data_IF_884931058092
#
_entry.id   IF_884931058092
#
_cell.length_a   1.000
_cell.length_b   1.000
_cell.length_c   1.000
_cell.angle_alpha   90.00
_cell.angle_beta   90.00
_cell.angle_gamma   90.00
#
_symmetry.space_group_name_H-M   'P 1'
#
loop_
_entity.id
_entity.type
_entity.pdbx_description
1 polymer ?
#
# COMPACT_ATOMS: atom_id res chain seq x y z
N UNK A 1 -8.06 25.16 2.13
CA UNK A 1 -9.05 24.19 3.34
C UNK A 1 -8.28 23.30 3.98
N UNK A 2 -7.09 23.35 4.75
CA UNK A 2 -6.44 22.56 4.62
C UNK A 2 -6.53 22.25 6.69
N UNK A 3 -8.10 22.76 7.35
CA UNK A 3 -7.41 22.86 8.99
C UNK A 3 -8.09 21.97 9.73
N UNK A 4 -9.12 21.16 9.00
CA UNK A 4 -10.04 20.05 9.32
C UNK A 4 -9.35 18.88 9.39
N UNK A 5 -8.85 18.23 8.84
CA UNK A 5 -8.47 17.10 8.30
C UNK A 5 -6.89 17.30 9.49
N UNK A 6 -5.83 18.07 9.46
CA UNK A 6 -5.20 18.34 10.51
C UNK A 6 -5.59 18.36 11.68
N UNK A 7 -6.97 18.79 12.27
CA UNK A 7 -7.23 18.83 13.43
C UNK A 7 -7.24 17.75 13.77
N UNK A 8 -8.29 16.39 13.18
CA UNK A 8 -8.53 14.76 13.37
C UNK A 8 -7.20 14.28 13.29
N UNK A 9 -6.51 14.51 12.51
CA UNK A 9 -4.59 13.85 12.40
C UNK A 9 -4.41 14.14 14.07
N UNK A 10 -4.09 15.01 14.48
CA UNK A 10 -3.97 15.42 15.73
C UNK A 10 -4.45 15.10 16.90
N UNK A 11 -5.72 14.72 16.68
CA UNK A 11 -6.37 13.97 17.69
C UNK A 11 -6.30 12.09 18.07
N UNK A 12 -5.92 11.62 16.42
CA UNK A 12 -5.93 10.60 16.44
C UNK A 12 -4.50 10.18 16.92
N UNK A 13 -3.59 11.12 16.81
CA UNK A 13 -2.10 10.61 16.68
C UNK A 13 -2.36 10.88 18.62
N UNK A 14 -2.80 11.65 19.17
CA UNK A 14 -2.43 12.16 20.30
C UNK A 14 -3.21 10.52 20.91
N UNK A 15 -4.93 10.40 20.65
CA UNK A 15 -5.10 8.92 21.50
C UNK A 15 -4.91 7.75 20.94
N UNK A 16 -3.86 7.52 20.10
CA UNK A 16 -3.21 6.46 19.88
C UNK A 16 -1.76 6.11 20.76
N UNK A 17 -1.11 7.30 21.04
CA UNK A 17 -0.38 7.95 22.15
C UNK A 17 -0.72 7.08 23.23
N UNK A 18 -1.80 8.18 24.00
CA UNK A 18 -2.14 7.61 25.12
C UNK A 18 -2.68 6.15 25.59
N UNK A 19 -3.31 5.35 24.28
CA UNK A 19 -3.88 3.90 24.51
C UNK A 19 -2.45 3.13 24.76
N UNK A 20 -1.23 3.52 24.17
CA UNK A 20 -0.18 2.92 23.98
C UNK A 20 0.50 3.08 25.20
N UNK A 21 0.93 4.03 25.49
CA UNK A 21 0.84 4.39 27.51
C UNK A 21 0.35 3.57 28.68
N UNK A 22 -0.99 3.61 27.87
CA UNK A 22 -2.16 3.04 29.02
C UNK A 22 -2.14 1.65 29.21
N UNK A 23 -1.60 0.76 28.24
CA UNK A 23 -1.46 -0.76 27.31
C UNK A 23 -0.05 -1.17 28.23
N UNK A 24 0.86 0.05 28.51
CA UNK A 24 2.23 -0.16 28.95
C UNK A 24 3.24 -0.86 27.83
N UNK A 25 2.88 -0.53 26.97
CA UNK A 25 3.86 -0.53 25.26
C UNK A 25 4.94 -0.01 25.56
N UNK A 26 4.42 1.62 26.03
CA UNK A 26 5.69 3.05 25.76
C UNK A 26 5.34 3.53 27.23
N UNK A 27 6.36 4.34 27.18
CA UNK A 27 6.33 5.37 28.10
C UNK A 27 6.04 6.93 27.37
N UNK A 28 5.57 7.73 28.26
CA UNK A 28 5.10 8.95 28.25
C UNK A 28 5.94 9.81 27.80
N UNK A 29 7.26 9.73 28.31
CA UNK A 29 9.08 10.39 27.56
C UNK A 29 8.70 9.94 26.34
N UNK A 30 8.73 8.76 26.13
CA UNK A 30 9.15 8.30 24.58
C UNK A 30 7.98 8.56 23.50
N UNK A 31 6.34 8.62 23.80
CA UNK A 31 5.26 9.48 23.06
C UNK A 31 5.59 10.40 22.67
N UNK A 32 5.97 11.71 23.61
CA UNK A 32 5.58 12.81 23.22
C UNK A 32 6.55 13.59 22.30
N UNK A 33 7.83 13.03 22.09
CA UNK A 33 8.77 13.38 21.19
C UNK A 33 7.94 12.92 19.72
N UNK A 34 7.53 12.05 19.49
CA UNK A 34 7.01 11.27 18.25
C UNK A 34 5.79 11.94 17.75
N UNK A 35 4.54 12.20 18.77
CA UNK A 35 3.62 13.19 18.44
C UNK A 35 4.09 14.06 18.24
N UNK A 36 4.73 15.02 18.62
CA UNK A 36 5.75 16.84 18.12
C UNK A 36 5.94 16.19 16.93
N UNK A 37 6.91 14.90 16.37
CA UNK A 37 7.29 14.83 15.24
C UNK A 37 6.19 14.73 13.95
N UNK A 38 4.93 13.76 14.41
CA UNK A 38 4.42 13.73 13.46
C UNK A 38 3.29 14.67 13.27
N UNK A 39 2.94 15.80 14.04
CA UNK A 39 2.41 16.98 13.66
C UNK A 39 3.17 18.20 13.19
N UNK A 40 4.29 17.89 13.29
CA UNK A 40 6.10 18.83 12.53
C UNK A 40 5.68 18.41 10.71
N UNK A 41 5.95 17.30 10.73
CA UNK A 41 5.88 16.85 9.87
C UNK A 41 4.47 16.15 8.68
N UNK A 42 3.51 16.52 9.05
CA UNK A 42 2.27 16.51 8.72
C UNK A 42 2.51 14.76 8.16
N UNK A 43 3.08 13.65 9.29
CA UNK A 43 2.94 12.33 9.68
C UNK A 43 2.20 11.74 10.44
N UNK A 44 1.16 10.47 10.10
CA UNK A 44 0.78 10.05 11.36
C UNK A 44 1.78 9.42 12.29
N UNK A 45 1.15 9.47 13.63
CA UNK A 45 1.75 8.56 14.28
C UNK A 45 2.28 7.22 14.10
N UNK A 46 0.74 6.78 13.62
CA UNK A 46 1.00 5.14 13.36
C UNK A 46 2.19 4.92 12.20
N UNK A 47 2.15 5.73 11.60
CA UNK A 47 2.78 5.55 10.11
C UNK A 47 4.78 5.94 10.80
N UNK A 48 4.88 6.80 11.59
CA UNK A 48 6.19 6.82 12.12
C UNK A 48 6.56 5.41 13.27
N UNK A 49 5.50 5.15 14.26
CA UNK A 49 5.94 4.21 14.56
C UNK A 49 5.82 2.87 13.74
N UNK A 50 5.54 2.40 13.16
CA UNK A 50 5.97 1.03 11.64
C UNK A 50 6.77 1.40 11.19
N UNK A 51 7.08 2.60 10.78
CA UNK A 51 8.18 2.78 9.81
C UNK A 51 9.31 2.44 10.33
N UNK A 52 9.82 2.92 11.42
CA UNK A 52 10.91 2.99 12.34
C UNK A 52 11.06 1.92 13.07
N UNK A 53 10.28 0.69 12.73
CA UNK A 53 9.69 -0.68 13.88
C UNK A 53 10.27 -0.54 15.04
N UNK A 54 9.32 0.67 15.49
CA UNK A 54 8.96 0.99 17.42
C UNK A 54 7.64 0.56 17.89
N UNK A 55 6.78 -0.02 16.67
CA UNK A 55 5.75 -0.71 17.41
C UNK A 55 5.32 -1.51 15.54
N UNK A 56 4.63 -2.96 16.51
CA UNK A 56 4.33 -3.80 15.57
C UNK A 56 3.13 -2.96 14.76
N UNK A 57 2.96 -3.60 13.55
CA UNK A 57 1.58 -3.16 12.52
C UNK A 57 0.29 -3.95 13.16
N UNK A 58 0.32 -4.64 13.54
CA UNK A 58 -1.03 -4.76 14.24
C UNK A 58 -1.26 -4.61 15.44
N UNK A 59 -0.42 -4.22 16.20
CA UNK A 59 -0.48 -3.39 17.54
C UNK A 59 -1.21 -2.39 17.36
N UNK A 60 -0.26 -1.13 16.65
CA UNK A 60 -1.10 0.32 15.96
C UNK A 60 -2.41 -0.34 15.27
N UNK A 61 -2.31 -0.66 14.28
CA UNK A 61 -3.56 -0.75 13.39
C UNK A 61 -5.04 -1.62 14.64
N UNK A 62 -4.76 -2.66 15.24
CA UNK A 62 -5.26 -2.91 16.25
C UNK A 62 -6.13 -1.90 17.47
N UNK A 63 -5.21 -1.57 17.95
CA UNK A 63 -5.25 -0.09 18.89
C UNK A 63 -6.02 0.99 18.10
N UNK A 64 -6.14 1.39 17.03
CA UNK A 64 -6.78 2.02 16.39
C UNK A 64 -7.86 2.03 16.16
N UNK A 65 -7.95 0.61 15.68
CA UNK A 65 -9.45 -0.16 15.27
C UNK A 65 -10.66 -0.17 16.52
N UNK A 66 -10.17 -0.89 18.00
CA UNK A 66 -10.24 -0.33 19.08
C UNK A 66 -11.45 0.69 19.45
N UNK A 67 -10.18 1.70 18.94
CA UNK A 67 -10.40 3.04 19.54
C UNK A 67 -11.17 3.69 18.57
N UNK A 68 -11.40 3.33 17.50
CA UNK A 68 -12.30 3.96 15.96
C UNK A 68 -13.86 3.31 15.91
N UNK A 69 -13.62 2.11 16.42
CA UNK A 69 -15.02 1.08 16.29
C UNK A 69 -14.82 0.51 14.74
N UNK A 70 -13.44 0.55 13.69
CA UNK A 70 -13.62 0.15 12.50
C UNK A 70 -13.09 -1.12 12.20
N UNK A 71 -13.26 -1.94 11.26
CA UNK A 71 -12.68 -2.94 10.82
C UNK A 71 -11.12 -2.88 10.33
N UNK A 72 -10.07 -3.26 11.20
CA UNK A 72 -9.00 -3.84 10.67
C UNK A 72 -8.68 -4.70 9.40
N UNK A 73 -7.75 -4.88 8.75
CA UNK A 73 -7.67 -5.28 7.21
C UNK A 73 -6.06 -5.41 7.37
N UNK A 74 -5.50 -6.74 7.13
CA UNK A 74 -4.45 -7.12 7.01
C UNK A 74 -3.68 -7.16 5.58
N UNK A 75 -3.33 -5.84 4.66
CA UNK A 75 -3.14 -5.86 3.33
C UNK A 75 -1.56 -6.79 3.24
N UNK A 76 -1.03 -7.26 4.45
CA UNK A 76 -0.20 -7.82 4.00
C UNK A 76 -0.37 -9.47 2.89
N UNK A 77 -1.46 -9.77 3.66
CA UNK A 77 -2.68 -10.92 3.25
C UNK A 77 -3.58 -11.01 2.56
N UNK A 78 -3.80 -9.37 2.04
CA UNK A 78 -5.34 -9.02 1.05
C UNK A 78 -4.81 -8.41 0.19
N UNK A 79 -5.37 -9.28 -0.99
CA UNK A 79 -4.77 -8.18 -2.47
C UNK A 79 -6.35 -7.68 -3.43
N UNK A 80 -5.85 -6.85 -3.18
CA UNK A 80 -7.09 -5.39 -3.68
C UNK A 80 -7.57 -6.43 -5.12
N UNK A 81 -9.34 -5.62 -5.16
CA UNK A 81 -9.76 -6.06 -6.39
C UNK A 81 -9.30 -5.37 -7.29
N UNK A 82 -9.17 -5.52 -9.05
CA UNK A 82 -8.42 -4.74 -9.84
C UNK A 82 -9.88 -3.72 -10.20
N UNK A 83 -10.77 -3.97 -10.27
CA UNK A 83 -12.27 -2.84 -10.36
C UNK A 83 -12.63 -1.58 -9.22
N UNK A 84 -12.12 -2.25 -7.87
CA UNK A 84 -12.24 -1.78 -6.98
C UNK A 84 -10.82 -0.50 -7.05
N UNK A 85 -9.75 -0.69 -7.36
CA UNK A 85 -8.70 -0.35 -7.34
C UNK A 85 -8.79 0.80 -8.47
N UNK A 86 -9.45 0.41 -9.66
CA UNK A 86 -9.95 1.60 -10.80
C UNK A 86 -11.01 2.25 -10.48
N UNK A 87 -11.89 1.98 -9.35
CA UNK A 87 -12.83 2.91 -8.49
C UNK A 87 -12.56 4.05 -7.80
N UNK A 88 -11.04 3.50 -7.09
CA UNK A 88 -10.36 5.29 -6.16
C UNK A 88 -9.32 5.46 -7.42
N UNK A 89 -9.29 6.52 -7.50
CA UNK A 89 -8.18 7.04 -8.89
C UNK A 89 -7.05 7.15 -7.87
N UNK A 90 -5.95 7.36 -8.19
CA UNK A 90 -4.50 7.42 -7.08
C UNK A 90 -4.25 8.88 -6.72
N UNK A 91 -4.51 9.86 -7.31
CA UNK A 91 -4.73 11.10 -6.83
C UNK A 91 -5.70 10.82 -5.43
N UNK A 92 -6.95 11.03 -5.55
CA UNK A 92 -7.56 10.97 -4.40
C UNK A 92 -7.56 9.92 -3.51
N UNK A 93 -7.04 8.78 -3.52
CA UNK A 93 -6.23 7.98 -3.00
C UNK A 93 -5.22 8.10 -2.14
N UNK A 94 -4.05 8.94 -2.65
CA UNK A 94 -2.88 10.22 -1.90
C UNK A 94 -3.68 11.13 -1.17
N UNK A 95 -4.72 11.82 -1.37
CA UNK A 95 -5.22 12.78 -0.51
C UNK A 95 -6.39 12.32 1.18
N UNK A 96 -6.68 11.37 0.74
CA UNK A 96 -7.44 10.71 1.74
C UNK A 96 -6.48 9.76 2.63
N UNK A 97 -5.36 9.43 1.75
CA UNK A 97 -4.42 8.35 2.79
C UNK A 97 -5.20 6.86 2.32
N UNK A 98 -5.55 6.62 1.36
CA UNK A 98 -6.50 5.37 1.16
C UNK A 98 -6.15 4.86 0.46
N UNK A 99 -6.43 3.13 0.15
CA UNK A 99 -6.96 2.58 -1.07
C UNK A 99 -8.12 1.98 -0.91
N UNK A 100 -8.96 1.52 -1.91
CA UNK A 100 -9.74 0.26 -2.39
C UNK A 100 -9.66 -0.85 -2.63
N UNK A 101 -10.51 -2.05 -1.64
CA UNK A 101 -10.08 -3.17 -1.02
C UNK A 101 -10.42 -4.45 -2.43
N UNK A 102 -12.25 -3.62 -2.21
CA UNK A 102 -12.83 -4.72 -2.72
C UNK A 102 -14.30 -3.82 -2.81
N UNK A 103 -15.49 -4.64 -3.77
CA UNK A 103 -16.58 -4.23 -4.08
C UNK A 103 -18.00 -4.96 -2.66
N UNK A 104 -18.39 -4.52 -1.76
CA UNK A 104 -19.35 -5.44 -1.28
C UNK A 104 -20.73 -4.68 -1.42
N UNK A 105 -21.30 -5.86 -2.10
CA UNK A 105 -22.71 -5.13 -3.02
C UNK A 105 -22.33 -3.70 -3.82
N UNK A 106 -23.06 -2.59 -3.02
CA UNK A 106 -22.95 -1.42 -3.81
C UNK A 106 -22.04 -0.12 -3.08
N UNK A 107 -21.12 -0.75 -2.01
CA UNK A 107 -20.66 0.00 -1.32
C UNK A 107 -19.21 -0.69 -1.77
N UNK A 108 -18.30 0.66 -1.73
CA UNK A 108 -17.03 0.14 -1.71
C UNK A 108 -15.69 -0.11 -0.46
N UNK A 109 -15.20 -0.99 -0.22
CA UNK A 109 -14.31 -1.03 0.91
C UNK A 109 -13.26 -0.35 0.80
N UNK A 110 -12.95 0.28 1.51
CA UNK A 110 -11.68 1.14 1.75
C UNK A 110 -11.10 1.49 2.67
N UNK A 111 -9.57 1.06 2.97
CA UNK A 111 -8.70 0.77 3.88
C UNK A 111 -8.60 2.48 4.08
N UNK A 112 -7.84 2.82 5.16
CA UNK A 112 -7.69 4.38 5.53
C UNK A 112 -5.96 3.77 6.36
N UNK A 113 -5.13 4.99 6.39
CA UNK A 113 -4.38 5.07 7.07
C UNK A 113 -4.75 4.97 8.44
N UNK A 114 -5.47 6.08 8.72
CA UNK A 114 -6.81 6.69 10.40
C UNK A 114 -7.77 6.78 9.96
N UNK A 115 -8.26 6.26 11.06
CA UNK A 115 -9.71 7.06 11.15
C UNK A 115 -10.08 7.75 10.38
N UNK A 116 -11.06 7.80 9.40
CA UNK A 116 -11.49 8.84 8.57
C UNK A 116 -12.90 9.74 9.77
N UNK A 117 -12.88 11.05 9.39
CA UNK A 117 -14.05 11.72 9.96
C UNK A 117 -15.58 11.61 9.00
N UNK A 118 -16.60 11.34 9.89
CA UNK A 118 -17.72 11.07 8.48
C UNK A 118 -17.74 12.18 7.41
N UNK A 119 -16.82 13.64 7.53
CA UNK A 119 -17.43 14.20 6.25
C UNK A 119 -16.10 13.68 5.08
N UNK A 120 -14.96 12.98 5.70
CA UNK A 120 -14.13 12.37 4.68
C UNK A 120 -14.49 11.07 3.93
N UNK A 121 -15.66 10.27 5.20
CA UNK A 121 -16.02 9.36 4.53
C UNK A 121 -17.04 9.62 3.23
N UNK A 122 -17.81 11.01 2.88
CA UNK A 122 -18.97 11.32 2.75
C UNK A 122 -18.18 11.88 1.02
N UNK A 123 -17.33 12.80 1.37
CA UNK A 123 -16.50 13.76 0.86
C UNK A 123 -15.85 12.73 -0.27
N UNK A 124 -15.32 11.37 -0.23
CA UNK A 124 -14.84 10.56 -0.71
C UNK A 124 -15.70 9.19 -1.50
N UNK A 125 -17.16 9.51 -0.98
CA UNK A 125 -18.05 8.79 -1.34
C UNK A 125 -18.70 9.47 -2.57
N UNK A 126 -18.35 11.03 -2.32
CA UNK A 126 -18.98 11.92 -3.21
C UNK A 126 -18.19 12.34 -4.80
N UNK A 127 -16.77 11.71 -4.80
CA UNK A 127 -16.26 11.78 -5.60
C UNK A 127 -15.46 10.56 -6.53
N UNK A 128 -16.06 9.22 -5.38
CA UNK A 128 -15.90 8.10 -6.36
C UNK A 128 -17.20 7.47 -6.63
N UNK A 129 -18.40 8.16 -6.13
CA UNK A 129 -19.37 7.71 -6.96
C UNK A 129 -20.14 6.72 -6.42
N UNK A 130 -19.93 6.14 -5.29
CA UNK A 130 -19.85 4.57 -4.12
C UNK A 130 -20.09 5.13 -2.85
N UNK A 131 -20.76 4.06 -2.08
CA UNK A 131 -21.36 4.10 -0.75
C UNK A 131 -19.06 3.66 -0.15
N UNK A 132 -19.02 4.08 0.89
CA UNK A 132 -17.52 3.62 1.68
C UNK A 132 -18.05 2.95 2.62
N UNK A 133 -17.59 1.71 2.26
CA UNK A 133 -17.62 1.07 4.04
C UNK A 133 -16.00 1.67 4.43
N UNK A 134 -15.52 1.97 5.49
CA UNK A 134 -14.56 2.46 5.87
C UNK A 134 -13.50 1.19 6.98
N UNK A 135 -12.27 1.20 6.47
CA UNK A 135 -11.59 -0.19 7.75
C UNK A 135 -10.01 0.53 7.91
N UNK A 136 -9.51 0.11 8.70
CA UNK A 136 -8.07 0.81 8.86
C UNK A 136 -7.02 -0.62 8.24
N UNK A 137 -5.83 -0.12 7.87
CA UNK A 137 -5.02 -0.97 7.27
C UNK A 137 -3.46 -0.19 7.53
N UNK A 138 -2.32 -0.94 7.74
CA UNK A 138 -0.88 -0.39 7.75
C UNK A 138 -0.96 0.72 6.76
N UNK A 139 -0.57 2.05 7.49
CA UNK A 139 0.17 3.00 6.89
C UNK A 139 1.16 3.05 5.89
N UNK A 140 1.94 2.09 6.44
CA UNK A 140 3.46 2.04 5.28
C UNK A 140 2.88 0.87 4.35
N UNK A 141 2.12 0.11 4.02
CA UNK A 141 1.47 -0.76 3.07
C UNK A 141 0.95 0.50 2.16
N UNK A 142 -0.15 0.72 3.06
CA UNK A 142 -1.14 1.75 2.37
C UNK A 142 -0.43 3.00 1.48
N UNK A 143 0.77 3.27 1.84
CA UNK A 143 1.81 4.44 1.28
C UNK A 143 2.68 3.94 -0.04
N UNK A 144 2.60 2.19 0.38
CA UNK A 144 3.41 1.36 -1.19
C UNK A 144 2.58 1.67 -2.03
N UNK A 145 1.40 0.80 -1.76
CA UNK A 145 0.31 0.89 -2.50
C UNK A 145 -0.40 2.07 -3.19
N UNK A 146 0.09 3.15 -2.94
CA UNK A 146 -0.73 4.29 -3.57
C UNK A 146 0.97 5.07 -4.30
N UNK A 147 1.93 4.14 -3.98
CA UNK A 147 2.91 4.67 -4.61
C UNK A 147 3.26 4.12 -6.34
N UNK A 148 2.87 2.35 -5.73
CA UNK A 148 2.59 1.66 -7.07
C UNK A 148 1.70 1.72 -7.99
N UNK A 149 0.54 2.67 -7.55
CA UNK A 149 -0.69 2.78 -8.08
C UNK A 149 -0.23 4.32 -8.99
N UNK A 150 0.72 5.10 -8.82
CA UNK A 150 1.58 6.12 -9.22
C UNK A 150 1.28 5.88 -10.87
N UNK A 151 0.80 6.96 -11.76
CA UNK A 151 1.88 7.38 -13.07
C UNK A 151 1.35 6.17 -13.68
N UNK A 152 -0.03 5.20 -14.06
CA UNK A 152 -0.65 4.65 -14.71
C UNK A 152 -1.36 5.93 -14.97
N UNK A 153 -1.05 6.78 -16.06
CA UNK A 153 -1.98 7.28 -17.01
C UNK A 153 -2.88 6.68 -17.53
N UNK A 154 -4.27 7.33 -17.38
CA UNK A 154 -5.24 5.99 -18.33
C UNK A 154 -4.93 6.17 -20.02
N UNK A 155 -4.31 5.48 -20.54
CA UNK A 155 -3.90 5.46 -21.76
C UNK A 155 -5.26 5.47 -22.82
N UNK A 156 -5.47 6.94 -22.48
CA UNK A 156 -7.02 7.56 -23.57
C UNK A 156 -6.77 6.85 -24.73
N UNK A 157 -7.38 5.67 -25.11
CA UNK A 157 -7.26 5.65 -26.41
C UNK A 157 -7.58 6.29 -27.10
N UNK A 158 -6.60 7.13 -27.77
CA UNK A 158 -6.83 8.09 -29.13
C UNK A 158 -7.72 6.75 -30.08
N UNK A 159 -9.04 7.16 -30.05
CA UNK A 159 -9.47 6.70 -31.34
C UNK A 159 -9.68 7.30 -32.75
N UNK A 160 -8.30 7.67 -32.80
CA UNK A 160 -8.29 8.32 -34.13
C UNK A 160 -6.80 9.18 -34.39
N UNK A 161 -5.96 7.01 -34.59
CA UNK A 161 -4.98 6.69 -35.10
C UNK A 161 -4.95 6.33 -36.44
N UNK A 162 -4.69 6.68 -37.21
CA UNK A 162 -5.17 6.19 -38.97
C UNK A 162 -4.49 5.01 -38.97
N UNK A 163 -4.91 4.02 -39.94
CA UNK A 163 -4.13 2.60 -39.94
C UNK A 163 -3.16 2.51 -40.78
N UNK A 164 -1.47 3.30 -40.19
CA UNK A 164 -0.98 2.36 -40.81
C UNK A 164 -0.79 1.36 -40.97
N UNK A 165 -0.03 1.01 -42.59
CA UNK A 165 0.17 -0.59 -43.05
C UNK A 165 0.65 -1.49 -42.40
N UNK A 166 0.27 -2.50 -42.17
CA UNK A 166 1.12 -3.91 -41.06
C UNK A 166 2.22 -4.42 -42.31
N UNK A 167 3.22 -4.12 -42.12
CA UNK A 167 4.66 -4.56 -43.02
C UNK A 167 4.79 -5.80 -42.06
N UNK A 168 4.19 -6.76 -41.98
CA UNK A 168 5.06 -8.81 -41.55
C UNK A 168 6.45 -9.07 -41.53
N UNK A 169 7.07 -7.95 -42.62
CA UNK A 169 8.77 -8.36 -42.99
C UNK A 169 9.67 -8.22 -42.19
N UNK A 170 9.80 -7.45 -41.34
CA UNK A 170 10.57 -6.55 -40.35
C UNK A 170 11.32 -7.77 -39.08
N UNK A 171 10.76 -8.61 -38.74
CA UNK A 171 10.69 -9.31 -37.32
C UNK A 171 11.67 -10.89 -37.59
N UNK A 172 11.97 -10.68 -39.16
CA UNK A 172 12.65 -12.21 -39.60
C UNK A 172 14.57 -11.66 -39.15
N UNK A 173 14.31 -10.52 -39.65
CA UNK A 173 15.89 -9.94 -39.49
C UNK A 173 16.93 -9.92 -38.64
N UNK A 174 15.92 -9.47 -36.92
CA UNK A 174 16.70 -9.40 -35.87
C UNK A 174 17.14 -10.44 -35.46
N UNK A 175 16.39 -11.80 -35.65
CA UNK A 175 16.60 -12.63 -34.94
C UNK A 175 17.85 -13.28 -35.60
N UNK A 176 18.12 -13.61 -36.87
CA UNK A 176 19.29 -13.85 -37.74
C UNK A 176 20.57 -13.66 -37.69
N UNK A 177 20.54 -11.80 -36.83
CA UNK A 177 21.66 -11.36 -36.20
C UNK A 177 22.33 -11.81 -34.76
N UNK A 178 21.71 -12.17 -33.83
CA UNK A 178 21.32 -12.72 -32.80
C UNK A 178 22.06 -14.62 -32.98
N UNK A 179 21.96 -14.95 -34.27
CA UNK A 179 22.61 -15.98 -33.80
C UNK A 179 23.85 -16.53 -34.53
N UNK A 180 24.40 -15.31 -35.37
CA UNK A 180 25.57 -15.30 -35.84
C UNK A 180 26.70 -14.37 -35.17
N UNK A 181 26.44 -13.90 -34.31
CA UNK A 181 27.72 -13.27 -33.28
C UNK A 181 27.78 -14.69 -32.22
N UNK A 182 28.10 -15.54 -32.38
CA UNK A 182 29.08 -16.64 -31.41
C UNK A 182 29.50 -16.15 -30.36
N UNK A 183 28.52 -16.25 -28.83
CA UNK A 183 29.29 -15.60 -27.92
C UNK A 183 29.30 -17.70 -27.38
N UNK A 184 30.82 -17.42 -28.06
CA UNK A 184 31.12 -18.80 -27.20
C UNK A 184 31.75 -18.82 -25.75
N UNK A 185 30.31 -19.79 -24.77
CA UNK A 185 30.26 -20.21 -23.53
C UNK A 185 30.96 -20.91 -23.01
N UNK A 186 32.18 -20.50 -22.61
CA UNK A 186 33.72 -21.48 -22.09
C UNK A 186 33.24 -21.85 -20.99
N UNK A 187 32.71 -23.12 -21.22
CA UNK A 187 32.38 -24.30 -19.88
C UNK A 187 33.62 -24.80 -19.52
N UNK A 188 33.66 -23.98 -18.26
CA UNK A 188 34.49 -24.59 -17.10
C UNK A 188 34.16 -25.83 -16.20
N UNK A 189 34.08 -26.56 -16.15
CA UNK A 189 33.84 -28.06 -15.84
C UNK A 189 34.27 -27.92 -14.19
N UNK A 190 33.30 -27.41 -13.20
CA UNK A 190 33.64 -27.97 -11.78
C UNK A 190 32.43 -27.56 -11.45
N UNK A 191 30.66 -28.11 -11.40
CA UNK A 191 30.08 -28.22 -10.54
C UNK A 191 29.83 -29.54 -9.75
N UNK A 192 29.57 -29.64 -8.64
CA UNK A 192 30.12 -30.42 -7.59
C UNK A 192 28.15 -30.45 -7.39
N UNK A 193 27.76 -31.64 -7.82
CA UNK A 193 26.21 -31.76 -7.54
C UNK A 193 25.79 -31.71 -6.29
N UNK A 194 25.11 -31.05 -5.60
CA UNK A 194 24.35 -30.62 -4.25
C UNK A 194 23.10 -31.46 -4.22
N UNK A 195 23.42 -32.70 -3.42
CA UNK A 195 22.44 -33.82 -3.25
C UNK A 195 21.75 -33.24 -2.23
N UNK A 196 19.75 -33.39 -3.01
CA UNK A 196 18.50 -32.56 -2.05
C UNK A 196 18.36 -33.15 -0.89
N UNK A 197 19.21 -34.47 -0.45
CA UNK A 197 18.88 -35.14 0.97
C UNK A 197 19.20 -34.81 1.92
N UNK A 198 20.34 -33.81 2.25
CA UNK A 198 21.16 -32.75 3.13
C UNK A 198 20.20 -31.63 3.74
N UNK A 199 19.02 -31.40 3.21
CA UNK A 199 18.58 -30.07 3.50
C UNK A 199 17.25 -30.77 4.58
N UNK A 200 17.02 -31.95 4.54
CA UNK A 200 15.75 -32.40 5.44
C UNK A 200 16.06 -33.09 6.96
N UNK A 201 17.78 -33.28 7.43
CA UNK A 201 18.18 -33.36 8.81
C UNK A 201 18.44 -32.52 9.73
N UNK A 202 17.53 -31.19 9.26
CA UNK A 202 17.67 -29.77 10.25
C UNK A 202 16.21 -29.49 10.74
N UNK A 203 15.79 -30.17 10.36
CA UNK A 203 13.94 -30.09 11.11
C UNK A 203 13.64 -30.67 12.04
N UNK A 204 14.27 -31.42 12.67
CA UNK A 204 13.56 -32.25 13.68
C UNK A 204 14.93 -32.28 15.12
N UNK A 205 15.12 -31.49 15.86
CA UNK A 205 15.21 -31.16 17.20
C UNK A 205 15.05 -29.72 18.12
#
# INVERSE_FOLDING_TARGET
MTSVASSTRSEWSTRLAQALVQSGYQTDGAMKPLVNEALATDQTLAYLLISRNLALPSLVVGTLSQLSELPAVDLAAFTPQPEAVAALPAPVGREFGAIALQFDGNALAVAFAEPPSSQDVDDLAGRVGHRIHPMLADPVLIGQHIGMTGDVEPLVADADAPAGPTDSRDRSAIVDDLLSNGIQVKADDDSVPLHIDDLLRYAVS
#
